data_IF_883347268002
#
_entry.id   IF_883347268002
#
_cell.length_a   1.000
_cell.length_b   1.000
_cell.length_c   1.000
_cell.angle_alpha   90.00
_cell.angle_beta   90.00
_cell.angle_gamma   90.00
#
_symmetry.space_group_name_H-M   'P 1'
#
loop_
_entity.id
_entity.type
_entity.pdbx_description
1 polymer ?
#
# COMPACT_ATOMS: atom_id res chain seq x y z
N UNK A 1 -18.46 -8.13 -4.47
CA UNK A 1 -16.82 -7.80 -5.73
C UNK A 1 -15.94 -7.60 -4.56
N UNK A 2 -15.59 -6.05 -4.11
CA UNK A 2 -14.90 -5.41 -3.33
C UNK A 2 -14.30 -6.99 -1.93
N UNK A 3 -15.35 -7.18 -1.32
CA UNK A 3 -15.12 -8.37 -0.30
C UNK A 3 -14.62 -9.15 -0.70
N UNK A 4 -15.20 -9.87 -1.87
CA UNK A 4 -14.84 -11.17 -2.53
C UNK A 4 -13.07 -10.88 -3.08
N UNK A 5 -12.80 -9.95 -3.33
CA UNK A 5 -11.79 -9.80 -3.91
C UNK A 5 -10.94 -9.70 -2.97
N UNK A 6 -10.84 -8.53 -1.96
CA UNK A 6 -10.09 -9.10 -0.66
C UNK A 6 -10.64 -10.09 -0.01
N UNK A 7 -11.23 -10.98 0.14
CA UNK A 7 -11.26 -12.17 0.93
C UNK A 7 -9.85 -13.16 0.12
N UNK A 8 -10.31 -13.45 -1.09
CA UNK A 8 -9.38 -14.17 -2.01
C UNK A 8 -8.14 -13.75 -1.79
N UNK A 9 -7.68 -11.89 -1.50
CA UNK A 9 -6.30 -11.88 -1.49
C UNK A 9 -5.49 -12.04 -0.21
N UNK A 10 -6.58 -12.07 0.61
CA UNK A 10 -5.69 -12.20 1.84
C UNK A 10 -5.87 -13.73 2.47
N UNK A 11 -6.74 -14.80 1.48
CA UNK A 11 -6.66 -16.15 1.72
C UNK A 11 -5.34 -16.74 0.80
N UNK A 12 -4.68 -15.92 0.17
CA UNK A 12 -3.55 -15.96 -0.91
C UNK A 12 -2.44 -15.96 0.34
N UNK A 13 -2.35 -15.57 1.46
CA UNK A 13 -1.28 -15.06 2.67
C UNK A 13 -1.93 -15.48 3.81
N UNK A 14 -2.79 -16.54 3.52
CA UNK A 14 -2.81 -17.54 4.74
C UNK A 14 -3.97 -17.09 5.70
N UNK A 15 -4.54 -15.46 5.54
CA UNK A 15 -5.74 -15.08 6.54
C UNK A 15 -6.68 -15.65 5.69
N UNK A 16 -7.41 -16.59 6.62
CA UNK A 16 -8.60 -16.69 6.77
C UNK A 16 -10.14 -15.93 7.50
N UNK A 17 -10.92 -15.73 7.38
CA UNK A 17 -12.08 -15.48 7.80
C UNK A 17 -12.06 -13.85 7.61
N UNK A 18 -11.07 -12.84 6.29
CA UNK A 18 -10.83 -11.51 6.32
C UNK A 18 -12.22 -10.90 5.25
N UNK A 19 -13.20 -10.15 6.01
CA UNK A 19 -14.19 -9.72 4.99
C UNK A 19 -14.25 -8.29 5.27
N UNK A 20 -14.10 -7.67 4.21
CA UNK A 20 -14.15 -5.93 4.21
C UNK A 20 -15.33 -5.32 3.88
N UNK A 21 -16.26 -4.51 4.62
CA UNK A 21 -17.44 -4.18 4.05
C UNK A 21 -16.81 -2.47 3.67
N UNK A 22 -18.35 -1.58 3.51
CA UNK A 22 -18.04 -0.47 3.16
C UNK A 22 -17.62 0.32 4.29
N UNK A 23 -16.36 1.39 4.27
CA UNK A 23 -16.81 2.41 5.36
C UNK A 23 -15.57 1.67 6.41
N UNK A 24 -14.98 0.44 6.05
CA UNK A 24 -13.77 -0.13 6.52
C UNK A 24 -12.50 0.16 6.08
N UNK A 25 -11.64 -0.44 7.09
CA UNK A 25 -10.18 -0.35 6.77
C UNK A 25 -9.37 -1.48 7.53
N UNK A 26 -8.65 -2.17 6.91
CA UNK A 26 -8.23 -3.08 7.49
C UNK A 26 -6.97 -3.07 7.48
N UNK A 27 -5.85 -2.87 8.40
CA UNK A 27 -4.48 -2.64 8.72
C UNK A 27 -3.50 -4.23 8.67
N UNK A 28 -2.92 -4.64 7.87
CA UNK A 28 -1.89 -6.47 8.08
C UNK A 28 -0.27 -5.44 8.36
N UNK A 29 -0.17 -6.27 9.12
CA UNK A 29 1.33 -5.57 9.85
C UNK A 29 2.02 -6.57 9.14
N UNK A 30 2.69 -6.21 8.01
CA UNK A 30 4.00 -7.71 7.36
C UNK A 30 5.81 -7.05 8.34
N UNK A 31 6.32 -8.04 9.06
CA UNK A 31 7.27 -7.92 9.30
C UNK A 31 8.15 -7.87 8.46
N UNK A 32 9.14 -6.56 8.98
CA UNK A 32 10.39 -6.23 7.86
C UNK A 32 9.85 -5.16 7.18
N UNK A 33 8.89 -4.82 6.33
CA UNK A 33 7.93 -4.46 5.65
C UNK A 33 7.61 -3.20 5.65
N UNK A 34 6.52 -3.63 6.99
CA UNK A 34 5.64 -2.35 7.19
C UNK A 34 4.14 -2.59 7.69
N UNK A 35 3.15 -1.66 7.63
CA UNK A 35 2.02 -1.61 7.69
C UNK A 35 1.31 -1.45 6.18
N UNK A 36 0.40 -2.82 5.93
CA UNK A 36 -0.66 -3.12 4.72
C UNK A 36 -1.57 -2.34 4.83
N UNK A 37 -2.25 -1.26 4.44
CA UNK A 37 -3.86 -0.53 4.42
C UNK A 37 -4.64 -0.85 3.63
N UNK A 38 -5.62 -1.65 3.24
CA UNK A 38 -6.79 -1.40 2.70
C UNK A 38 -7.44 -0.65 3.43
N UNK A 39 -8.13 0.59 2.39
CA UNK A 39 -9.23 1.41 3.15
C UNK A 39 -10.48 1.11 1.79
N UNK A 40 -11.83 1.06 2.20
CA UNK A 40 -12.66 0.94 1.32
C UNK A 40 -13.93 2.22 1.87
N UNK A 41 -13.70 3.12 0.90
CA UNK A 41 -14.79 4.34 1.47
C UNK A 41 -15.47 4.58 -0.35
N UNK A 42 -16.22 4.04 -0.54
CA UNK A 42 -17.02 4.18 -1.93
C UNK A 42 -17.11 5.09 -2.24
N UNK A 43 -17.14 5.53 -3.62
CA UNK A 43 -16.64 4.28 -4.51
C UNK A 43 -15.06 4.54 -4.72
N UNK A 44 -14.34 4.87 -3.58
CA UNK A 44 -12.61 4.62 -3.64
C UNK A 44 -12.36 3.32 -3.01
N UNK A 45 -11.42 2.64 -3.38
CA UNK A 45 -10.87 1.99 -2.83
C UNK A 45 -8.96 2.14 -2.78
N UNK A 46 -8.75 2.13 -1.43
CA UNK A 46 -7.20 2.53 -1.51
C UNK A 46 -6.43 0.96 -0.65
N UNK A 47 -5.43 0.89 -1.13
CA UNK A 47 -4.02 -0.14 -1.18
C UNK A 47 -2.97 0.68 -0.84
N UNK A 48 -2.30 1.10 0.20
CA UNK A 48 -0.88 1.82 0.93
C UNK A 48 -0.17 1.00 1.94
N UNK A 49 1.27 1.08 1.91
CA UNK A 49 2.05 0.53 2.35
C UNK A 49 2.89 1.46 3.25
N UNK A 50 2.79 1.65 4.47
CA UNK A 50 3.53 2.32 5.12
C UNK A 50 4.33 1.95 6.22
N UNK A 51 5.87 2.65 6.60
CA UNK A 51 6.46 2.65 7.43
C UNK A 51 7.48 3.30 8.00
N UNK A 52 7.73 3.34 9.95
CA UNK A 52 8.23 4.07 10.31
C UNK A 52 9.93 4.45 10.03
N UNK A 53 10.58 5.70 9.85
CA UNK A 53 11.95 6.18 9.22
C UNK A 53 12.70 6.44 10.57
N UNK A 54 13.65 6.11 10.77
CA UNK A 54 14.58 6.53 11.74
C UNK A 54 14.57 8.14 11.54
N UNK A 55 14.95 8.87 11.88
CA UNK A 55 15.34 9.98 12.34
C UNK A 55 16.72 10.79 11.51
N UNK A 56 17.65 9.87 11.50
CA UNK A 56 18.93 10.24 10.18
C UNK A 56 18.22 10.09 9.31
N UNK A 57 17.33 8.97 9.08
CA UNK A 57 16.85 8.38 7.53
C UNK A 57 15.95 9.67 6.70
N UNK A 58 15.47 10.95 7.70
CA UNK A 58 14.24 11.52 7.26
C UNK A 58 14.47 12.52 5.85
N UNK A 59 15.86 12.92 5.98
CA UNK A 59 15.88 13.74 4.90
C UNK A 59 15.99 12.94 3.52
N UNK A 60 16.66 11.69 3.29
CA UNK A 60 16.77 10.77 2.60
C UNK A 60 15.09 10.72 1.91
N UNK A 61 14.22 9.63 2.88
CA UNK A 61 13.10 9.85 2.49
C UNK A 61 12.11 10.67 1.64
N UNK A 62 12.76 12.05 1.95
CA UNK A 62 12.00 13.65 1.84
C UNK A 62 12.76 13.35 0.18
N UNK A 63 13.99 13.14 -0.43
CA UNK A 63 14.27 13.09 -1.45
C UNK A 63 13.52 11.87 -2.78
N UNK A 64 13.43 10.71 -1.81
CA UNK A 64 12.87 9.50 -2.31
C UNK A 64 11.36 10.23 -2.42
N UNK A 65 10.88 11.02 -1.90
CA UNK A 65 9.27 11.36 -2.03
C UNK A 65 9.56 12.23 -3.54
N UNK A 66 10.07 12.95 -3.78
CA UNK A 66 10.37 13.65 -5.31
C UNK A 66 10.59 13.05 -6.03
N UNK A 67 11.09 11.88 -5.95
CA UNK A 67 11.37 10.63 -7.21
C UNK A 67 10.02 9.80 -7.30
N UNK A 68 9.57 8.96 -6.44
CA UNK A 68 8.26 8.42 -6.50
C UNK A 68 7.39 8.90 -7.16
N UNK A 69 6.76 10.00 -7.32
CA UNK A 69 6.07 11.02 -8.48
C UNK A 69 6.72 11.14 -10.00
N UNK A 70 7.67 10.83 -10.16
CA UNK A 70 7.97 10.13 -11.64
C UNK A 70 8.65 8.47 -12.12
N UNK A 71 8.38 8.28 -11.05
CA UNK A 71 8.49 6.43 -11.12
C UNK A 71 6.86 6.07 -11.58
N UNK A 72 6.78 6.03 -12.78
CA UNK A 72 5.37 5.37 -13.50
C UNK A 72 4.70 3.94 -13.12
N UNK A 73 4.43 3.86 -12.33
CA UNK A 73 3.75 2.22 -11.85
C UNK A 73 2.92 1.41 -12.76
N UNK A 74 3.70 0.72 -13.64
CA UNK A 74 2.29 0.10 -14.48
C UNK A 74 0.77 -0.34 -14.32
N UNK A 75 0.51 0.37 -13.34
CA UNK A 75 -1.38 0.13 -12.43
C UNK A 75 -1.67 1.67 -12.57
N UNK A 76 -1.52 2.65 -11.68
CA UNK A 76 -1.95 3.54 -11.67
C UNK A 76 -0.92 4.55 -11.11
N UNK A 77 -1.29 5.89 -10.97
CA UNK A 77 -0.50 6.96 -10.61
C UNK A 77 -0.50 6.99 -8.87
N UNK A 78 1.57 6.71 -8.31
CA UNK A 78 1.10 6.18 -7.18
C UNK A 78 1.06 7.57 -6.17
N UNK A 79 0.65 7.68 -4.90
CA UNK A 79 0.87 8.48 -4.50
C UNK A 79 2.07 8.42 -2.98
N UNK A 80 2.75 9.17 -2.71
CA UNK A 80 3.39 8.97 -1.47
C UNK A 80 3.84 10.07 0.12
N UNK A 81 3.69 9.68 0.80
CA UNK A 81 3.48 10.95 1.79
C UNK A 81 4.43 10.26 3.35
N UNK A 82 4.82 11.82 3.59
CA UNK A 82 5.43 11.64 5.43
C UNK A 82 4.89 12.83 6.18
N UNK A 83 4.16 11.64 6.58
CA UNK A 83 3.67 12.52 8.23
C UNK A 83 4.15 11.67 9.49
N UNK A 84 4.55 12.89 10.52
CA UNK A 84 5.61 12.36 11.92
C UNK A 84 6.29 10.70 11.78
N UNK A 85 7.02 11.03 10.55
CA UNK A 85 8.15 9.98 10.72
C UNK A 85 7.84 8.43 10.09
N UNK A 86 6.27 8.49 9.32
CA UNK A 86 5.82 7.49 8.78
C UNK A 86 5.72 7.94 7.12
N UNK A 87 6.83 6.81 6.43
CA UNK A 87 6.85 7.42 4.94
C UNK A 87 5.72 6.07 4.27
N UNK A 88 4.88 6.63 3.57
CA UNK A 88 3.62 5.64 3.08
C UNK A 88 3.78 6.01 1.52
N UNK A 89 3.30 4.64 1.08
CA UNK A 89 3.20 4.91 -0.47
C UNK A 89 1.79 3.71 -0.88
N UNK A 90 1.23 4.47 -1.23
CA UNK A 90 -0.32 4.16 -1.74
C UNK A 90 -1.09 4.43 -3.41
N UNK A 91 -2.36 3.86 -3.40
CA UNK A 91 -2.84 3.78 -4.77
C UNK A 91 -4.42 3.74 -4.35
N UNK A 92 -5.12 4.37 -5.53
CA UNK A 92 -6.61 4.96 -4.99
C UNK A 92 -6.93 4.41 -6.44
N UNK A 93 -8.45 3.30 -6.52
CA UNK A 93 -8.80 2.48 -7.39
C UNK A 93 -10.04 3.46 -6.94
N UNK A 94 -10.85 3.39 -8.57
CA UNK A 94 -12.42 2.77 -8.42
C UNK A 94 -12.57 1.58 -7.84
N UNK A 95 -13.84 1.21 -7.28
CA UNK A 95 -13.73 0.32 -6.76
C UNK A 95 -14.65 -0.90 -7.44
N UNK A 96 -14.95 -0.34 -8.36
CA UNK A 96 -14.98 -1.41 -9.98
C UNK A 96 -14.00 -2.07 -10.58
N UNK A 97 -12.25 -1.70 -9.82
CA UNK A 97 -10.91 -2.08 -10.65
C UNK A 97 -10.91 -2.99 -9.51
N UNK A 98 -11.18 -3.43 -8.77
CA UNK A 98 -10.62 -4.25 -7.42
C UNK A 98 -11.13 -5.26 -7.66
N UNK A 99 -9.80 -6.37 -8.33
CA UNK A 99 -9.75 -7.65 -8.07
C UNK A 99 -8.59 -8.24 -7.44
N UNK A 100 -8.62 -9.25 -7.01
CA UNK A 100 -7.79 -10.32 -6.43
C UNK A 100 -6.26 -10.41 -6.94
N UNK A 101 -5.91 -9.82 -8.07
CA UNK A 101 -5.02 -9.68 -9.03
C UNK A 101 -4.09 -8.49 -9.16
N UNK A 102 -5.15 -7.37 -8.82
CA UNK A 102 -5.20 -5.76 -8.84
C UNK A 102 -4.21 -5.87 -7.30
N UNK A 103 -5.07 -6.20 -6.58
CA UNK A 103 -4.85 -6.34 -5.31
C UNK A 103 -3.19 -6.57 -4.96
N UNK A 104 -2.59 -8.00 -5.42
CA UNK A 104 -1.63 -8.63 -5.59
C UNK A 104 -0.35 -7.78 -6.06
N UNK A 105 -0.95 -6.91 -7.71
CA UNK A 105 -0.02 -6.41 -8.15
C UNK A 105 0.58 -5.49 -7.41
N UNK A 106 -0.58 -4.57 -6.70
CA UNK A 106 -0.37 -3.51 -5.64
C UNK A 106 0.66 -3.40 -4.61
N UNK A 107 0.12 -4.59 -3.98
CA UNK A 107 1.40 -5.16 -2.54
C UNK A 107 2.68 -5.64 -3.51
N UNK A 108 3.12 -6.00 -4.23
CA UNK A 108 4.30 -6.31 -5.32
C UNK A 108 5.02 -5.35 -5.54
N UNK A 109 4.21 -3.91 -6.51
CA UNK A 109 4.54 -2.62 -6.35
C UNK A 109 5.64 -2.06 -5.04
N UNK A 110 4.60 -2.47 -4.65
CA UNK A 110 4.55 -0.89 -2.92
C UNK A 110 5.78 -1.74 -2.49
N UNK A 111 5.19 -2.79 -2.29
CA UNK A 111 6.72 -3.69 -1.14
C UNK A 111 8.00 -3.41 -2.12
N UNK A 112 8.47 -3.61 -3.35
CA UNK A 112 8.86 -3.27 -4.58
C UNK A 112 10.31 -2.00 -4.29
N UNK A 113 9.35 -1.20 -3.93
CA UNK A 113 8.99 0.34 -3.62
C UNK A 113 9.56 0.75 -2.53
N UNK A 114 9.18 0.47 -1.27
CA UNK A 114 9.10 0.20 -0.32
C UNK A 114 10.84 -0.21 0.63
N UNK A 115 10.94 -1.66 -0.13
CA UNK A 115 12.29 -1.87 -0.37
C UNK A 115 13.80 -1.17 -0.74
N UNK A 116 13.48 -0.48 -1.87
CA UNK A 116 14.70 -0.17 -3.06
C UNK A 116 14.49 1.09 -1.99
N UNK A 117 13.26 1.91 -1.73
CA UNK A 117 13.90 3.10 -0.44
C UNK A 117 14.94 2.82 0.79
N UNK A 118 14.29 1.63 1.54
CA UNK A 118 14.82 1.43 2.89
C UNK A 118 16.52 1.10 2.24
N UNK A 119 16.75 0.30 1.18
CA UNK A 119 18.43 -0.18 0.74
C UNK A 119 19.12 1.04 0.48
N UNK A 120 18.49 2.61 0.25
CA UNK A 120 19.10 3.49 -0.10
C UNK A 120 18.97 4.41 1.09
N UNK A 121 18.65 4.10 2.29
CA UNK A 121 18.44 4.70 3.47
C UNK A 121 19.86 4.92 4.25
#
# INVERSE_FOLDING_TARGET
>A
MITDAVQQFCQQYGLSGVSMEEGASLNLIIDSIGTLQLDHKAPHFLIGLSKKVENPYLLNARKILARAHFKEPRIKPLHAQLHDDILGFYFIFEEQEIDPSVLSNALDSLTELMSQVFESL
#
